data_IF_498019660700
#
_entry.id   IF_498019660700
#
_cell.length_a   1.000
_cell.length_b   1.000
_cell.length_c   1.000
_cell.angle_alpha   90.00
_cell.angle_beta   90.00
_cell.angle_gamma   90.00
#
_symmetry.space_group_name_H-M   'P 1'
#
loop_
_entity.id
_entity.type
_entity.pdbx_description
1 polymer ?
#
# COMPACT_ATOMS: atom_id res chain seq x y z
N UNK A 1 11.76 -6.85 15.35
CA UNK A 1 10.66 -7.83 14.33
C UNK A 1 9.74 -7.02 13.69
N UNK A 2 9.56 -6.13 12.68
CA UNK A 2 8.88 -5.94 11.73
C UNK A 2 7.65 -6.75 11.67
N UNK A 3 6.60 -6.92 11.53
CA UNK A 3 5.75 -7.42 10.38
C UNK A 3 5.69 -7.35 9.74
N UNK A 4 5.93 -8.38 8.65
CA UNK A 4 5.80 -7.97 7.06
C UNK A 4 4.24 -7.64 6.79
N UNK A 5 4.38 -6.52 5.74
CA UNK A 5 3.29 -6.02 5.53
C UNK A 5 2.80 -7.53 4.42
N UNK A 6 1.28 -7.21 4.99
CA UNK A 6 0.68 -8.47 3.77
C UNK A 6 0.36 -7.86 1.96
N UNK A 7 1.05 -8.46 1.60
CA UNK A 7 0.74 -7.63 -0.16
C UNK A 7 -0.20 -8.42 -0.31
N UNK A 8 -0.99 -7.28 -1.21
CA UNK A 8 -2.69 -7.54 -1.02
C UNK A 8 -2.29 -9.05 -2.58
N UNK A 9 -3.26 -9.90 -1.96
CA UNK A 9 -3.36 -11.34 -2.98
C UNK A 9 -4.13 -10.66 -4.36
N UNK A 10 -4.10 -11.16 -5.26
CA UNK A 10 -4.26 -11.00 -6.54
C UNK A 10 -6.22 -11.15 -6.74
N UNK A 11 -6.65 -11.76 -5.27
CA UNK A 11 -8.02 -11.67 -5.17
C UNK A 11 -8.67 -10.02 -4.90
N UNK A 12 -7.64 -9.43 -4.05
CA UNK A 12 -8.14 -8.00 -4.02
C UNK A 12 -8.11 -7.14 -5.11
N UNK A 13 -6.69 -7.43 -5.73
CA UNK A 13 -6.81 -6.97 -6.96
C UNK A 13 -7.49 -7.34 -8.19
N UNK A 14 -8.53 -8.38 -8.01
CA UNK A 14 -9.56 -8.58 -9.12
C UNK A 14 -10.73 -8.00 -8.37
N UNK A 15 -10.73 -7.36 -7.18
CA UNK A 15 -12.16 -6.83 -6.26
C UNK A 15 -12.42 -5.41 -7.03
N UNK A 16 -11.40 -4.96 -6.66
CA UNK A 16 -10.69 -3.16 -7.20
C UNK A 16 -10.83 -3.65 -8.46
N UNK A 17 -10.31 -4.02 -9.51
CA UNK A 17 -10.56 -3.91 -10.98
C UNK A 17 -12.06 -4.64 -11.06
N UNK A 18 -13.12 -4.84 -10.37
CA UNK A 18 -14.78 -5.46 -10.36
C UNK A 18 -15.07 -4.31 -10.34
N UNK A 19 -14.75 -3.47 -9.03
CA UNK A 19 -15.62 -2.13 -8.55
C UNK A 19 -15.67 -1.35 -9.86
N UNK A 20 -13.77 -1.10 -9.77
CA UNK A 20 -13.66 -0.30 -11.34
C UNK A 20 -14.71 -0.35 -12.51
N UNK A 21 -14.77 -1.79 -12.95
CA UNK A 21 -15.29 -2.34 -13.88
C UNK A 21 -17.34 -1.98 -13.89
N UNK A 22 -17.45 -2.00 -12.49
CA UNK A 22 -19.18 -1.96 -12.35
C UNK A 22 -19.55 -0.68 -12.81
N UNK A 23 -18.60 0.35 -12.49
CA UNK A 23 -19.04 1.84 -12.63
C UNK A 23 -19.18 1.84 -13.49
N UNK A 24 -18.79 1.09 -14.99
CA UNK A 24 -18.83 1.40 -16.52
C UNK A 24 -19.60 0.24 -17.26
N UNK A 25 -19.66 -0.62 -16.70
CA UNK A 25 -20.46 -2.08 -17.01
C UNK A 25 -19.73 -2.35 -18.53
N UNK A 26 -18.03 -2.67 -17.76
CA UNK A 26 -17.22 -3.07 -18.74
C UNK A 26 -16.69 -4.28 -18.77
N UNK A 27 -16.29 -5.46 -19.43
CA UNK A 27 -15.68 -6.30 -19.23
C UNK A 27 -14.59 -7.07 -18.59
N UNK A 28 -14.31 -7.75 -18.28
CA UNK A 28 -12.79 -8.01 -17.68
C UNK A 28 -11.89 -8.31 -19.28
N UNK A 29 -12.23 -8.49 -20.70
CA UNK A 29 -11.26 -7.74 -21.40
C UNK A 29 -11.10 -6.53 -21.71
N UNK A 30 -11.57 -5.54 -21.14
CA UNK A 30 -11.41 -4.25 -21.00
C UNK A 30 -10.26 -3.75 -19.80
N UNK A 31 -9.88 -5.01 -19.06
CA UNK A 31 -8.82 -4.33 -17.87
C UNK A 31 -7.30 -3.79 -18.45
N UNK A 32 -7.16 -3.10 -18.29
CA UNK A 32 -6.02 -2.80 -18.12
C UNK A 32 -4.37 -2.93 -17.60
N UNK A 33 -4.72 -4.05 -16.79
CA UNK A 33 -4.19 -4.87 -16.05
C UNK A 33 -4.22 -6.13 -16.28
N UNK A 34 -3.32 -7.69 -16.83
CA UNK A 34 -3.86 -8.78 -16.76
C UNK A 34 -4.17 -9.57 -15.49
N UNK A 35 -4.88 -10.29 -15.44
CA UNK A 35 -5.52 -10.85 -13.63
C UNK A 35 -5.39 -12.30 -14.49
N UNK A 36 -4.45 -13.30 -13.57
CA UNK A 36 -4.00 -14.38 -13.69
C UNK A 36 -3.49 -15.16 -12.16
N UNK A 37 -3.19 -16.42 -12.76
CA UNK A 37 -2.66 -17.39 -11.75
C UNK A 37 -1.38 -18.00 -12.43
N UNK A 38 -0.78 -18.68 -11.17
CA UNK A 38 0.41 -20.02 -11.81
C UNK A 38 -0.99 -20.94 -11.80
N UNK A 39 -1.36 -21.45 -13.27
CA UNK A 39 -1.58 -22.83 -13.35
C UNK A 39 -0.56 -24.01 -12.84
N UNK A 40 -0.66 -25.03 -12.59
CA UNK A 40 0.19 -25.79 -12.57
C UNK A 40 -0.20 -26.78 -13.82
N UNK A 41 0.73 -27.89 -14.64
CA UNK A 41 1.04 -27.97 -15.89
C UNK A 41 0.20 -29.48 -15.60
N UNK A 42 0.06 -30.27 -14.55
CA UNK A 42 -0.65 -31.34 -14.00
C UNK A 42 -2.56 -31.24 -14.68
N UNK A 43 -2.71 -29.84 -14.45
CA UNK A 43 -4.25 -29.61 -14.20
C UNK A 43 -4.46 -28.90 -15.70
N UNK A 44 -3.44 -29.13 -17.56
CA UNK A 44 -3.73 -28.96 -18.49
C UNK A 44 -4.93 -30.15 -18.87
N UNK A 45 -4.68 -30.93 -18.54
CA UNK A 45 -5.43 -32.30 -19.35
C UNK A 45 -6.69 -32.45 -18.80
N UNK A 46 -7.93 -31.36 -18.75
CA UNK A 46 -9.22 -31.47 -19.00
C UNK A 46 -9.74 -31.68 -20.63
N UNK A 47 -10.71 -32.76 -20.65
CA UNK A 47 -11.25 -33.58 -21.57
C UNK A 47 -12.60 -32.45 -21.74
N UNK A 48 -13.43 -32.65 -22.40
CA UNK A 48 -14.94 -32.67 -22.58
C UNK A 48 -15.02 -31.30 -22.17
N UNK A 49 -14.93 -30.40 -21.65
CA UNK A 49 -15.62 -29.20 -21.39
C UNK A 49 -15.28 -28.10 -22.02
N UNK A 50 -16.15 -27.05 -22.37
CA UNK A 50 -16.71 -26.30 -23.76
C UNK A 50 -16.07 -24.74 -22.66
N UNK A 51 -16.28 -23.41 -23.61
CA UNK A 51 -15.22 -22.50 -23.28
C UNK A 51 -15.62 -21.61 -22.04
N UNK A 52 -16.98 -21.95 -21.60
CA UNK A 52 -17.74 -21.21 -20.62
C UNK A 52 -17.31 -22.16 -19.67
N UNK A 53 -17.54 -23.12 -19.65
CA UNK A 53 -17.39 -24.30 -18.39
C UNK A 53 -15.88 -24.06 -17.92
N UNK A 54 -15.13 -23.86 -19.18
CA UNK A 54 -13.46 -23.56 -18.57
C UNK A 54 -13.29 -22.35 -18.08
N UNK A 55 -13.75 -21.70 -18.50
CA UNK A 55 -13.75 -19.62 -18.08
C UNK A 55 -14.43 -20.27 -16.31
N UNK A 56 -15.11 -20.85 -15.93
CA UNK A 56 -15.85 -21.09 -14.73
C UNK A 56 -14.66 -21.76 -14.02
N UNK A 57 -14.40 -22.97 -14.31
CA UNK A 57 -13.19 -23.75 -13.59
C UNK A 57 -11.34 -22.51 -13.15
N UNK A 58 -11.58 -21.89 -14.51
CA UNK A 58 -10.18 -20.88 -14.46
C UNK A 58 -10.67 -19.69 -13.37
N UNK A 59 -11.57 -19.55 -13.46
CA UNK A 59 -12.21 -18.20 -12.19
C UNK A 59 -12.37 -19.20 -10.85
N UNK A 60 -13.08 -20.04 -10.71
CA UNK A 60 -12.75 -20.70 -9.30
C UNK A 60 -11.23 -21.02 -8.80
N UNK A 61 -10.73 -21.82 -9.44
CA UNK A 61 -9.33 -21.94 -9.59
C UNK A 61 -8.07 -20.62 -9.30
N UNK A 62 -8.40 -19.50 -9.77
CA UNK A 62 -7.87 -18.43 -9.59
C UNK A 62 -8.41 -17.91 -8.42
N UNK A 63 -9.37 -17.63 -7.60
CA UNK A 63 -9.76 -17.42 -6.54
C UNK A 63 -9.48 -18.39 -5.19
N UNK A 64 -9.06 -20.11 -5.52
CA UNK A 64 -8.48 -20.92 -4.75
C UNK A 64 -6.80 -20.23 -4.69
N UNK A 65 -6.54 -20.05 -5.79
CA UNK A 65 -4.65 -19.73 -5.85
C UNK A 65 -4.22 -18.75 -4.72
N UNK A 66 -5.57 -17.66 -4.61
CA UNK A 66 -5.37 -16.56 -4.16
C UNK A 66 -5.62 -16.47 -2.67
N UNK A 67 -6.29 -17.68 -1.75
CA UNK A 67 -6.61 -17.83 -0.25
C UNK A 67 -5.15 -19.00 -0.20
N UNK A 68 -4.17 -18.24 1.13
CA UNK A 68 -4.16 -18.67 2.30
C UNK A 68 -4.24 -19.84 3.13
N UNK A 69 -5.58 -20.05 3.18
CA UNK A 69 -5.85 -20.82 4.18
C UNK A 69 -6.47 -22.18 3.64
N UNK A 70 -6.46 -23.19 4.02
CA UNK A 70 -6.78 -24.58 3.71
C UNK A 70 -8.21 -24.67 3.64
N UNK A 71 -8.96 -23.68 3.41
CA UNK A 71 -10.78 -23.79 3.45
C UNK A 71 -10.79 -25.04 1.89
N UNK A 72 -12.32 -25.40 1.58
CA UNK A 72 -12.34 -26.38 0.88
C UNK A 72 -13.94 -25.63 0.26
N UNK A 73 -14.39 -24.57 0.74
CA UNK A 73 -15.37 -24.02 0.61
C UNK A 73 -15.43 -22.58 0.51
N UNK A 74 -15.61 -21.66 -0.62
CA UNK A 74 -15.12 -20.60 -0.65
C UNK A 74 -16.74 -19.98 -1.28
N UNK A 75 -16.61 -18.84 -0.90
CA UNK A 75 -18.01 -17.85 -0.49
C UNK A 75 -17.37 -16.52 -1.28
N UNK A 76 -18.00 -16.47 -2.46
CA UNK A 76 -17.93 -14.65 -3.38
C UNK A 76 -19.04 -14.08 -3.54
N UNK A 77 -19.25 -12.70 -4.10
CA UNK A 77 -19.79 -12.27 -4.51
C UNK A 77 -20.14 -12.74 -6.14
N UNK A 78 -21.63 -13.43 -6.51
CA UNK A 78 -21.58 -13.61 -7.78
C UNK A 78 -21.56 -12.73 -8.79
N UNK A 79 -21.92 -11.81 -8.86
CA UNK A 79 -21.39 -10.19 -10.37
C UNK A 79 -20.15 -10.43 -9.98
N UNK A 80 -18.99 -10.71 -9.30
CA UNK A 80 -17.84 -10.82 -8.88
C UNK A 80 -17.39 -11.99 -9.80
N UNK A 81 -17.94 -13.29 -9.59
CA UNK A 81 -17.71 -14.25 -10.30
C UNK A 81 -17.70 -14.32 -11.80
N UNK A 82 -19.21 -13.98 -11.96
CA UNK A 82 -19.69 -14.06 -12.88
C UNK A 82 -18.71 -13.04 -14.34
N UNK A 83 -18.33 -11.78 -13.64
CA UNK A 83 -17.32 -11.01 -13.94
C UNK A 83 -15.95 -11.87 -14.25
N UNK A 84 -15.38 -12.39 -13.64
CA UNK A 84 -14.21 -13.50 -13.88
C UNK A 84 -13.94 -14.45 -14.84
N UNK A 85 -15.49 -15.07 -15.11
CA UNK A 85 -15.70 -15.93 -15.86
C UNK A 85 -15.93 -15.67 -17.48
N UNK A 86 -15.99 -13.70 -17.34
CA UNK A 86 -16.67 -13.64 -18.78
C UNK A 86 -18.04 -13.71 -19.08
N UNK A 87 -18.98 -13.93 -17.70
CA UNK A 87 -20.81 -14.28 -18.31
C UNK A 87 -21.13 -12.78 -18.27
N UNK A 88 -21.32 -12.59 -19.42
CA UNK A 88 -22.65 -11.19 -19.21
C UNK A 88 -23.93 -11.68 -19.50
N UNK A 89 -23.96 -13.07 -19.58
CA UNK A 89 -26.24 -13.46 -19.84
C UNK A 89 -26.66 -12.79 -18.42
N UNK A 90 -27.97 -12.64 -18.18
CA UNK A 90 -29.07 -12.80 -17.60
C UNK A 90 -29.64 -14.38 -17.52
N UNK A 91 -29.43 -14.83 -18.78
CA UNK A 91 -29.78 -16.21 -18.83
C UNK A 91 -29.35 -17.76 -17.40
N UNK A 92 -30.45 -17.47 -16.40
CA UNK A 92 -29.87 -18.18 -15.29
C UNK A 92 -30.10 -19.83 -15.51
N UNK A 93 -30.42 -20.14 -16.77
CA UNK A 93 -30.72 -21.73 -17.21
C UNK A 93 -29.10 -22.22 -17.35
N UNK A 94 -29.07 -21.25 -18.55
CA UNK A 94 -27.33 -21.14 -19.31
C UNK A 94 -26.46 -20.80 -18.31
N UNK A 95 -26.37 -20.46 -17.44
CA UNK A 95 -25.51 -20.35 -16.08
C UNK A 95 -25.74 -21.84 -15.23
N UNK A 96 -26.46 -22.27 -15.26
CA UNK A 96 -26.72 -23.78 -14.60
C UNK A 96 -26.39 -25.03 -15.41
N UNK A 97 -26.64 -24.79 -16.66
CA UNK A 97 -25.72 -25.72 -18.01
C UNK A 97 -24.18 -25.55 -18.04
N UNK A 98 -23.68 -24.65 -17.60
CA UNK A 98 -22.49 -24.33 -17.42
C UNK A 98 -21.87 -24.66 -16.20
N UNK A 99 -22.92 -24.99 -15.31
CA UNK A 99 -22.02 -25.27 -13.89
C UNK A 99 -21.86 -26.60 -13.56
N UNK A 100 -23.46 -27.16 -14.33
CA UNK A 100 -23.57 -28.66 -14.64
C UNK A 100 -22.28 -29.30 -15.21
N UNK A 101 -22.12 -28.59 -16.48
CA UNK A 101 -21.08 -28.69 -17.78
C UNK A 101 -19.65 -28.97 -16.61
N UNK A 102 -19.12 -27.88 -16.01
CA UNK A 102 -18.04 -28.18 -14.88
C UNK A 102 -18.11 -29.28 -13.95
N UNK A 103 -18.98 -29.06 -13.31
CA UNK A 103 -19.48 -30.28 -12.61
C UNK A 103 -19.22 -32.18 -12.64
N UNK A 104 -19.63 -31.85 -13.97
CA UNK A 104 -19.70 -33.24 -14.61
C UNK A 104 -17.99 -33.38 -15.50
N UNK A 105 -17.26 -32.70 -15.58
CA UNK A 105 -15.86 -32.83 -16.08
C UNK A 105 -14.74 -33.12 -14.88
N UNK A 106 -14.07 -34.19 -15.59
CA UNK A 106 -13.13 -34.66 -14.51
C UNK A 106 -11.32 -34.49 -15.22
N UNK A 107 -10.69 -34.33 -14.34
CA UNK A 107 -9.28 -34.54 -14.36
C UNK A 107 -8.89 -36.08 -14.69
N UNK A 108 -8.55 -36.80 -15.74
CA UNK A 108 -8.25 -38.17 -15.98
C UNK A 108 -6.46 -37.94 -15.68
N UNK A 109 -5.84 -38.26 -14.07
CA UNK A 109 -4.48 -38.86 -14.35
C UNK A 109 -4.13 -39.99 -14.31
N UNK A 110 -3.69 -40.13 -15.90
CA UNK A 110 -2.89 -41.36 -16.15
C UNK A 110 -1.56 -41.43 -15.61
N UNK A 111 -1.49 -41.68 -14.38
CA UNK A 111 -0.32 -42.13 -14.18
C UNK A 111 0.69 -42.80 -15.07
N UNK A 112 2.36 -42.72 -15.12
CA UNK A 112 3.22 -43.51 -15.87
C UNK A 112 2.85 -45.54 -15.31
N UNK A 113 2.95 -46.24 -16.02
CA UNK A 113 2.58 -47.08 -15.86
C UNK A 113 4.11 -47.68 -14.91
N UNK A 114 3.28 -48.47 -13.23
CA UNK A 114 4.26 -48.97 -12.54
C UNK A 114 5.41 -49.53 -13.17
N UNK A 115 6.28 -50.31 -12.00
CA UNK A 115 6.93 -51.09 -12.70
C UNK A 115 6.33 -52.61 -13.07
N UNK A 116 4.88 -52.69 -12.50
CA UNK A 116 4.44 -53.92 -13.30
C UNK A 116 3.87 -53.85 -14.41
N UNK A 117 3.85 -52.57 -14.57
CA UNK A 117 3.07 -52.23 -16.25
C UNK A 117 1.60 -51.73 -16.13
N UNK A 118 1.06 -51.85 -14.68
CA UNK A 118 -0.06 -51.54 -14.56
C UNK A 118 -0.16 -49.73 -14.90
N UNK A 119 -1.30 -49.47 -15.18
CA UNK A 119 -1.56 -47.79 -15.26
C UNK A 119 -2.44 -47.17 -13.91
N UNK A 120 -2.16 -47.29 -13.29
CA UNK A 120 -3.30 -46.31 -11.62
C UNK A 120 -4.09 -45.83 -12.72
N UNK A 121 -5.24 -45.67 -12.87
CA UNK A 121 -6.28 -45.22 -12.70
C UNK A 121 -6.60 -43.90 -11.63
N UNK A 122 -6.73 -42.87 -11.92
CA UNK A 122 -7.10 -41.41 -10.89
C UNK A 122 -8.23 -41.20 -11.77
N UNK A 123 -9.37 -40.16 -11.11
CA UNK A 123 -9.96 -39.37 -12.12
C UNK A 123 -10.91 -38.65 -10.28
N UNK A 124 -10.49 -37.20 -10.90
CA UNK A 124 -11.00 -36.40 -9.53
C UNK A 124 -11.69 -35.11 -10.44
N UNK A 125 -12.85 -34.65 -9.69
CA UNK A 125 -13.78 -33.69 -10.10
C UNK A 125 -13.11 -32.44 -10.55
N UNK A 126 -13.16 -31.53 -11.34
CA UNK A 126 -12.55 -30.50 -11.01
C UNK A 126 -13.23 -29.16 -9.95
N UNK A 127 -14.93 -29.54 -10.10
CA UNK A 127 -15.23 -28.31 -9.36
C UNK A 127 -16.72 -29.45 -8.51
N UNK A 128 -16.82 -29.21 -7.12
CA UNK A 128 -17.68 -29.92 -6.46
C UNK A 128 -19.03 -29.06 -6.53
N UNK A 129 -19.61 -29.28 -5.16
CA UNK A 129 -21.00 -28.31 -5.26
C UNK A 129 -20.74 -27.11 -5.34
N UNK A 130 -21.89 -26.70 -5.78
CA UNK A 130 -21.95 -25.22 -6.56
C UNK A 130 -23.52 -24.58 -5.90
N UNK A 131 -23.31 -23.39 -5.51
CA UNK A 131 -24.91 -22.94 -5.13
C UNK A 131 -24.68 -21.56 -5.09
N UNK A 132 -25.55 -20.47 -5.83
CA UNK A 132 -25.98 -19.37 -5.90
C UNK A 132 -27.30 -18.81 -5.14
N UNK A 133 -27.26 -17.90 -4.21
CA UNK A 133 -28.43 -17.34 -3.99
C UNK A 133 -27.96 -15.60 -3.15
N UNK A 134 -28.95 -14.82 -2.95
CA UNK A 134 -28.71 -13.18 -2.35
C UNK A 134 -27.64 -12.69 -2.55
N UNK A 135 -27.10 -12.95 -4.22
CA UNK A 135 -26.18 -12.26 -4.29
C UNK A 135 -24.43 -12.82 -4.43
N UNK A 136 -24.69 -14.11 -3.30
CA UNK A 136 -23.72 -14.79 -3.28
C UNK A 136 -23.25 -16.29 -4.21
N UNK A 137 -22.00 -16.60 -4.59
CA UNK A 137 -21.47 -17.67 -4.65
C UNK A 137 -20.65 -18.62 -4.25
N UNK A 138 -21.34 -19.42 -3.99
CA UNK A 138 -20.52 -20.76 -3.17
C UNK A 138 -19.92 -21.61 -4.31
N UNK A 139 -18.75 -22.53 -4.02
CA UNK A 139 -18.48 -23.33 -4.85
C UNK A 139 -17.32 -24.00 -3.59
N UNK A 140 -17.17 -25.35 -3.91
CA UNK A 140 -16.29 -26.26 -3.51
C UNK A 140 -15.13 -26.64 -4.37
N UNK A 141 -14.08 -26.46 -3.78
CA UNK A 141 -12.84 -27.61 -4.94
C UNK A 141 -12.73 -28.92 -3.96
N UNK A 142 -12.02 -29.98 -4.41
CA UNK A 142 -11.74 -31.48 -4.16
C UNK A 142 -10.12 -30.77 -2.94
N UNK A 143 -9.96 -31.24 -1.72
CA UNK A 143 -8.81 -30.86 -1.32
C UNK A 143 -7.53 -31.12 -2.11
N UNK A 144 -7.93 -32.31 -2.52
CA UNK A 144 -6.86 -33.12 -3.68
C UNK A 144 -6.00 -32.10 -4.79
N UNK A 145 -7.34 -31.60 -4.89
CA UNK A 145 -7.39 -30.59 -6.72
C UNK A 145 -6.43 -28.78 -5.64
N UNK A 146 -7.43 -28.70 -4.75
CA UNK A 146 -6.72 -27.30 -3.25
C UNK A 146 -4.89 -27.39 -3.68
N UNK A 147 -4.48 -28.75 -3.09
CA UNK A 147 -2.84 -29.18 -2.64
C UNK A 147 -2.64 -28.99 -3.92
N UNK A 148 -2.72 -29.64 -5.41
CA UNK A 148 -2.20 -29.75 -6.57
C UNK A 148 -1.88 -27.73 -6.97
N UNK A 149 -3.08 -27.23 -6.72
CA UNK A 149 -3.36 -25.75 -7.77
C UNK A 149 -2.13 -24.83 -6.56
N UNK A 150 -2.02 -25.09 -5.38
CA UNK A 150 -1.19 -24.20 -4.59
C UNK A 150 0.28 -24.69 -4.23
N UNK A 151 0.30 -26.46 -4.80
CA UNK A 151 1.55 -27.11 -4.09
C UNK A 151 2.34 -26.51 -5.36
N UNK A 152 3.41 -27.36 -5.16
CA UNK A 152 4.99 -27.33 -5.56
C UNK A 152 5.06 -28.22 -7.16
N UNK A 153 5.87 -27.31 -8.30
CA UNK A 153 5.74 -27.83 -9.08
C UNK A 153 5.78 -27.20 -10.79
N UNK A 154 5.66 -27.55 -11.80
CA UNK A 154 6.42 -26.71 -12.80
C UNK A 154 4.82 -25.90 -13.14
N UNK A 155 4.61 -24.88 -13.54
CA UNK A 155 3.40 -24.06 -13.57
C UNK A 155 3.57 -23.22 -14.78
N UNK A 156 2.44 -22.51 -15.43
CA UNK A 156 2.63 -21.66 -16.20
C UNK A 156 1.69 -20.29 -15.63
N UNK A 157 2.07 -19.33 -15.99
CA UNK A 157 1.22 -18.18 -16.13
C UNK A 157 -0.42 -18.10 -16.86
N UNK A 158 -1.51 -18.18 -16.50
CA UNK A 158 -2.43 -18.21 -16.82
C UNK A 158 -3.73 -17.19 -16.78
N UNK A 159 -3.06 -16.10 -18.25
CA UNK A 159 -4.36 -14.92 -17.83
C UNK A 159 -5.68 -15.28 -17.49
N UNK A 160 -6.39 -14.75 -17.03
CA UNK A 160 -7.78 -15.06 -17.12
C UNK A 160 -8.42 -13.69 -18.33
N UNK A 161 -7.83 -12.81 -18.64
CA UNK A 161 -7.98 -11.94 -19.97
C UNK A 161 -8.44 -12.65 -21.25
N UNK A 162 -6.98 -13.25 -21.41
CA UNK A 162 -6.50 -13.52 -22.61
C UNK A 162 -7.40 -15.13 -23.04
N UNK A 163 -7.77 -16.26 -21.74
CA UNK A 163 -8.72 -16.91 -22.29
C UNK A 163 -9.79 -16.70 -22.23
N UNK A 164 -10.13 -15.74 -21.44
CA UNK A 164 -11.84 -14.64 -21.75
C UNK A 164 -11.91 -14.79 -23.17
N UNK A 165 -11.19 -14.44 -24.47
CA UNK A 165 -10.96 -13.88 -25.07
C UNK A 165 -11.49 -15.28 -26.62
N UNK A 166 -10.75 -16.24 -25.97
CA UNK A 166 -11.57 -17.47 -26.77
C UNK A 166 -12.54 -17.57 -27.35
N UNK A 167 -13.38 -18.20 -28.51
CA UNK A 167 -14.18 -18.36 -28.96
C UNK A 167 -14.74 -19.78 -29.27
N UNK A 168 -13.61 -20.81 -29.63
CA UNK A 168 -13.30 -21.64 -30.17
C UNK A 168 -12.96 -22.30 -28.90
N UNK A 169 -13.90 -23.62 -29.26
CA UNK A 169 -13.27 -24.65 -28.06
C UNK A 169 -11.75 -25.29 -28.31
N UNK A 170 -11.49 -25.86 -29.10
CA UNK A 170 -10.14 -26.45 -29.31
C UNK A 170 -9.15 -25.06 -29.96
N UNK A 171 -9.81 -24.12 -29.71
CA UNK A 171 -8.52 -22.84 -29.71
C UNK A 171 -8.09 -22.80 -28.19
N UNK A 172 -8.94 -22.47 -27.55
CA UNK A 172 -9.12 -22.86 -25.80
C UNK A 172 -8.16 -24.01 -25.39
N UNK A 173 -8.59 -25.30 -25.84
CA UNK A 173 -7.88 -26.56 -25.51
C UNK A 173 -6.27 -26.50 -25.86
N UNK A 174 -6.19 -26.00 -27.31
CA UNK A 174 -4.36 -26.32 -28.18
C UNK A 174 -4.18 -25.13 -27.05
N UNK A 175 -4.15 -24.05 -26.66
CA UNK A 175 -3.54 -23.01 -25.84
C UNK A 175 -3.42 -23.26 -24.54
N UNK A 176 -4.01 -24.29 -23.84
CA UNK A 176 -4.08 -24.82 -22.67
C UNK A 176 -2.59 -25.80 -22.69
N UNK A 177 -2.30 -26.35 -23.78
CA UNK A 177 -1.78 -27.46 -24.08
C UNK A 177 -0.48 -27.09 -24.48
N UNK A 178 -0.52 -25.79 -25.14
CA UNK A 178 0.81 -25.00 -25.98
C UNK A 178 1.12 -24.15 -25.17
N UNK A 179 0.74 -23.58 -24.51
CA UNK A 179 1.52 -22.24 -22.95
C UNK A 179 2.44 -22.95 -22.59
N UNK A 180 2.70 -24.28 -21.92
CA UNK A 180 3.72 -24.83 -21.21
C UNK A 180 5.04 -24.85 -21.90
N UNK A 181 5.10 -24.89 -22.97
CA UNK A 181 6.24 -25.04 -24.16
C UNK A 181 6.29 -23.63 -24.97
N UNK A 182 6.07 -22.45 -24.18
CA UNK A 182 6.21 -20.87 -24.88
C UNK A 182 7.57 -20.72 -24.56
N UNK A 183 8.73 -21.56 -23.71
CA UNK A 183 9.87 -21.03 -23.26
C UNK A 183 10.76 -21.51 -23.59
N UNK A 184 10.13 -22.90 -24.21
CA UNK A 184 11.22 -23.96 -25.03
C UNK A 184 11.23 -23.44 -26.61
N UNK A 185 10.03 -22.98 -26.64
CA UNK A 185 9.82 -22.65 -28.21
C UNK A 185 9.58 -23.28 -29.30
N UNK A 186 8.93 -24.90 -29.15
CA UNK A 186 8.30 -25.71 -29.47
C UNK A 186 8.16 -27.00 -29.13
N UNK A 187 7.44 -27.19 -29.62
CA UNK A 187 7.09 -29.38 -29.35
C UNK A 187 7.71 -30.10 -29.33
N UNK A 188 7.70 -31.16 -28.70
CA UNK A 188 8.00 -32.66 -29.85
C UNK A 188 6.71 -33.12 -30.59
N UNK A 189 7.16 -33.99 -31.87
CA UNK A 189 6.65 -34.40 -32.68
C UNK A 189 5.29 -34.96 -32.04
N UNK A 190 4.19 -34.44 -32.20
CA UNK A 190 2.68 -34.94 -32.03
C UNK A 190 2.35 -35.67 -32.92
N UNK A 191 1.33 -36.78 -32.21
CA UNK A 191 0.42 -37.44 -33.31
C UNK A 191 -0.94 -37.20 -33.53
N UNK A 192 -1.24 -37.40 -34.91
CA UNK A 192 -2.98 -36.70 -35.04
C UNK A 192 -3.37 -37.33 -33.96
N UNK A 193 -3.55 -38.49 -33.76
CA UNK A 193 -4.46 -38.89 -32.53
C UNK A 193 -4.49 -38.18 -30.82
N UNK A 194 -3.33 -37.86 -30.67
CA UNK A 194 -2.75 -37.10 -29.88
C UNK A 194 -3.84 -35.81 -29.83
N UNK A 195 -3.43 -34.85 -30.54
CA UNK A 195 -3.80 -33.60 -31.37
C UNK A 195 -5.46 -34.59 -31.24
N UNK A 196 -5.81 -35.13 -31.89
CA UNK A 196 -8.12 -35.30 -31.28
C UNK A 196 -8.28 -35.18 -30.23
N UNK A 197 -7.47 -36.10 -29.71
CA UNK A 197 -7.90 -36.21 -27.69
C UNK A 197 -8.03 -34.93 -27.46
N UNK A 198 -6.93 -33.89 -27.23
CA UNK A 198 -7.40 -32.87 -26.65
C UNK A 198 -8.52 -32.33 -26.35
N UNK A 199 -9.18 -32.04 -27.29
CA UNK A 199 -10.73 -31.51 -26.83
C UNK A 199 -11.46 -32.65 -26.59
N UNK A 200 -11.01 -34.04 -26.24
CA UNK A 200 -12.20 -35.19 -26.38
C UNK A 200 -12.82 -35.96 -27.25
N UNK A 201 -13.96 -36.29 -27.62
CA UNK A 201 -14.62 -36.97 -28.87
C UNK A 201 -14.60 -35.85 -29.82
N UNK A 202 -14.10 -36.18 -30.91
CA UNK A 202 -14.60 -35.75 -32.36
C UNK A 202 -15.02 -36.64 -33.31
N UNK A 203 -15.76 -36.19 -33.64
CA UNK A 203 -17.09 -36.37 -35.14
C UNK A 203 -15.71 -36.93 -36.22
N UNK A 204 -16.70 -37.98 -36.56
CA UNK A 204 -15.55 -39.04 -37.87
C UNK A 204 -15.15 -38.44 -38.63
N UNK A 205 -15.83 -37.40 -39.44
CA UNK A 205 -14.88 -36.34 -40.07
C UNK A 205 -13.34 -35.98 -39.57
N UNK A 206 -13.01 -35.79 -38.51
CA UNK A 206 -11.83 -35.21 -37.74
C UNK A 206 -10.97 -36.60 -38.22
N UNK A 207 -11.27 -37.43 -39.05
CA UNK A 207 -10.12 -38.93 -38.65
C UNK A 207 -9.23 -38.43 -40.29
N UNK A 208 -9.71 -37.90 -40.67
CA UNK A 208 -9.37 -37.13 -42.03
C UNK A 208 -8.23 -36.32 -42.10
N UNK A 209 -6.66 -36.06 -42.02
CA UNK A 209 -6.30 -35.05 -41.26
C UNK A 209 -6.69 -33.58 -42.49
N UNK A 210 -7.05 -33.66 -43.81
CA UNK A 210 -7.91 -32.65 -44.29
C UNK A 210 -8.76 -31.83 -43.52
N UNK A 211 -10.10 -32.60 -43.18
CA UNK A 211 -10.88 -31.74 -42.33
C UNK A 211 -10.34 -31.71 -40.84
N UNK A 212 -9.78 -32.19 -40.41
CA UNK A 212 -9.50 -32.04 -39.16
C UNK A 212 -8.73 -30.99 -39.47
N UNK A 213 -7.63 -30.14 -40.21
CA UNK A 213 -6.86 -29.27 -40.47
C UNK A 213 -8.18 -27.86 -40.54
N UNK A 214 -9.13 -28.41 -41.68
CA UNK A 214 -9.92 -26.90 -42.24
C UNK A 214 -10.82 -26.89 -41.26
N UNK A 215 -11.06 -27.84 -40.28
CA UNK A 215 -12.46 -27.35 -39.62
C UNK A 215 -12.13 -27.04 -37.90
N UNK A 216 -10.65 -27.60 -37.35
CA UNK A 216 -10.35 -27.54 -35.91
C UNK A 216 -8.93 -26.89 -36.16
N UNK A 217 -7.59 -27.45 -36.78
CA UNK A 217 -6.46 -26.67 -36.82
C UNK A 217 -6.35 -25.63 -36.77
N UNK A 218 -6.82 -25.20 -37.84
CA UNK A 218 -6.20 -23.84 -38.71
C UNK A 218 -7.22 -22.67 -38.41
N UNK A 219 -8.54 -23.20 -38.31
CA UNK A 219 -9.09 -22.16 -37.28
C UNK A 219 -8.82 -21.71 -35.69
N UNK A 220 -8.12 -22.62 -35.10
CA UNK A 220 -7.93 -22.90 -33.64
C UNK A 220 -6.19 -22.12 -33.50
N UNK A 221 -5.43 -22.17 -34.88
CA UNK A 221 -4.16 -21.48 -34.95
C UNK A 221 -4.30 -19.99 -35.12
N UNK A 222 -5.31 -19.64 -35.65
CA UNK A 222 -5.67 -18.55 -36.41
C UNK A 222 -6.06 -17.89 -35.09
N UNK A 223 -7.39 -18.32 -34.44
CA UNK A 223 -7.53 -17.36 -33.32
C UNK A 223 -6.45 -17.36 -32.08
N UNK A 224 -5.52 -18.50 -32.01
CA UNK A 224 -4.55 -17.95 -30.69
C UNK A 224 -3.74 -17.05 -31.62
N UNK A 225 -3.53 -16.66 -32.56
CA UNK A 225 -2.28 -15.91 -33.41
C UNK A 225 -3.05 -14.71 -33.39
N UNK A 226 -4.50 -14.63 -32.82
CA UNK A 226 -5.32 -13.58 -33.37
C UNK A 226 -5.03 -12.85 -31.88
N UNK A 227 -5.86 -13.53 -30.59
CA UNK A 227 -6.06 -13.06 -29.29
C UNK A 227 -5.69 -13.18 -28.05
N UNK A 228 -4.29 -14.00 -28.59
CA UNK A 228 -3.54 -14.73 -27.18
C UNK A 228 -2.34 -13.60 -27.37
N UNK A 229 -1.03 -14.13 -25.94
CA UNK A 229 -0.01 -13.89 -26.01
C UNK A 229 1.17 -15.04 -26.75
N UNK A 230 0.56 -15.82 -27.76
CA UNK A 230 1.07 -16.32 -28.61
C UNK A 230 1.49 -15.93 -29.85
N UNK A 231 2.60 -16.25 -30.37
CA UNK A 231 2.16 -16.88 -32.20
C UNK A 231 2.86 -18.09 -32.66
N UNK A 232 2.03 -19.04 -33.42
CA UNK A 232 2.05 -20.21 -33.34
C UNK A 232 2.37 -20.52 -34.73
N UNK A 233 2.87 -21.49 -35.14
CA UNK A 233 3.21 -21.92 -36.52
C UNK A 233 3.24 -23.47 -36.02
N UNK A 234 3.09 -24.37 -37.19
CA UNK A 234 3.01 -25.74 -37.06
C UNK A 234 3.98 -26.15 -38.22
N UNK A 235 5.14 -27.27 -38.05
CA UNK A 235 5.17 -28.11 -39.13
C UNK A 235 4.79 -29.95 -39.42
N UNK A 236 4.74 -30.44 -40.25
CA UNK A 236 3.96 -31.81 -40.32
C UNK A 236 5.29 -32.78 -40.95
N UNK A 237 4.72 -33.97 -40.73
CA UNK A 237 5.55 -34.87 -40.88
C UNK A 237 5.20 -36.16 -41.59
N UNK A 238 5.06 -36.84 -42.38
CA UNK A 238 4.89 -37.71 -42.90
C UNK A 238 4.54 -39.58 -41.93
N UNK A 239 3.73 -40.17 -41.53
CA UNK A 239 4.57 -41.24 -41.22
C UNK A 239 5.20 -42.16 -42.09
N UNK A 240 6.04 -43.04 -41.02
CA UNK A 240 7.34 -43.77 -41.55
C UNK A 240 6.77 -44.82 -43.00
N UNK A 241 7.47 -44.30 -44.37
CA UNK A 241 7.07 -45.64 -45.36
C UNK A 241 5.63 -45.01 -45.94
N UNK A 242 4.79 -43.60 -45.33
CA UNK A 242 3.27 -43.21 -46.29
C UNK A 242 3.94 -41.69 -46.46
N UNK A 243 2.64 -41.39 -47.51
CA UNK A 243 2.34 -40.08 -47.95
C UNK A 243 1.74 -39.18 -47.05
N UNK A 244 0.89 -39.89 -46.04
CA UNK A 244 -0.28 -39.15 -45.52
C UNK A 244 0.58 -38.68 -44.03
N UNK A 245 0.21 -37.96 -43.75
CA UNK A 245 0.60 -36.59 -42.65
C UNK A 245 0.31 -37.33 -41.78
N UNK A 246 1.07 -37.75 -40.40
CA UNK A 246 0.26 -38.41 -39.02
C UNK A 246 0.96 -37.82 -37.79
N UNK A 247 2.23 -36.58 -38.26
CA UNK A 247 3.05 -35.66 -37.16
C UNK A 247 2.66 -34.66 -37.22
N UNK A 248 2.59 -33.83 -36.03
CA UNK A 248 2.25 -32.29 -36.32
C UNK A 248 3.67 -31.77 -34.96
N UNK A 249 4.56 -30.93 -35.21
CA UNK A 249 5.44 -29.62 -34.68
C UNK A 249 5.08 -28.66 -34.43
N UNK A 250 4.70 -28.21 -32.75
CA UNK A 250 4.15 -26.53 -32.91
C UNK A 250 5.50 -25.80 -33.16
N UNK A 251 6.12 -24.71 -33.34
CA UNK A 251 7.06 -23.54 -33.07
C UNK A 251 5.88 -22.39 -32.21
N UNK A 252 6.16 -22.06 -31.30
CA UNK A 252 5.85 -21.20 -29.89
C UNK A 252 6.71 -20.07 -29.87
N UNK A 253 6.23 -18.71 -30.51
CA UNK A 253 7.11 -17.44 -29.97
C UNK A 253 5.84 -16.84 -29.08
N UNK A 254 6.43 -16.49 -28.04
CA UNK A 254 5.83 -15.12 -27.00
C UNK A 254 5.76 -13.76 -27.70
N UNK A 255 4.90 -13.21 -28.38
CA UNK A 255 4.68 -12.07 -28.63
C UNK A 255 5.50 -10.69 -28.00
N UNK A 256 5.88 -10.13 -28.56
CA UNK A 256 6.93 -9.04 -28.28
C UNK A 256 6.19 -7.85 -26.82
N UNK A 257 4.94 -7.74 -27.47
CA UNK A 257 3.80 -7.52 -26.74
C UNK A 257 3.21 -8.19 -25.83
N UNK A 258 3.49 -9.64 -25.74
CA UNK A 258 3.59 -9.90 -24.55
C UNK A 258 4.56 -10.32 -23.47
N UNK A 259 5.50 -8.98 -23.39
CA UNK A 259 5.94 -8.34 -22.53
C UNK A 259 4.69 -7.29 -21.97
N UNK A 260 3.87 -7.87 -21.48
CA UNK A 260 3.18 -6.88 -20.84
C UNK A 260 3.66 -6.65 -20.03
N UNK A 261 4.44 -5.07 -19.51
CA UNK A 261 4.92 -4.88 -18.45
C UNK A 261 4.53 -5.43 -17.00
N UNK A 262 5.10 -6.38 -16.58
CA UNK A 262 5.09 -7.09 -15.49
C UNK A 262 5.74 -5.98 -14.58
N UNK A 263 5.06 -5.07 -14.39
CA UNK A 263 5.02 -4.01 -13.49
C UNK A 263 4.72 -5.12 -11.75
N UNK A 264 5.88 -4.71 -11.14
CA UNK A 264 5.42 -5.64 -9.87
C UNK A 264 4.16 -4.98 -9.40
N UNK A 265 3.05 -5.41 -8.70
CA UNK A 265 1.92 -5.26 -8.43
C UNK A 265 2.09 -3.77 -7.22
N UNK A 266 3.46 -3.91 -6.40
CA UNK A 266 3.88 -2.93 -6.21
C UNK A 266 4.19 -1.92 -6.46
N UNK A 267 4.57 -1.31 -7.52
CA UNK A 267 4.74 -0.28 -8.13
C UNK A 267 3.50 0.37 -8.93
N UNK A 268 2.39 -0.57 -9.62
CA UNK A 268 1.46 -0.07 -10.09
C UNK A 268 0.56 0.13 -9.14
N UNK A 269 0.20 -0.36 -7.75
CA UNK A 269 -0.29 0.03 -6.77
C UNK A 269 0.25 1.03 -6.03
N UNK A 270 1.69 1.36 -6.40
CA UNK A 270 2.06 2.41 -5.05
C UNK A 270 1.79 3.63 -6.31
N UNK A 271 2.18 4.27 -7.46
CA UNK A 271 1.23 5.08 -8.35
C UNK A 271 -0.21 5.39 -8.18
N UNK A 272 -1.23 4.12 -7.89
CA UNK A 272 -2.54 4.69 -8.01
C UNK A 272 -2.23 4.94 -6.57
N UNK A 273 -1.92 4.53 -5.54
CA UNK A 273 -2.42 4.94 -3.95
C UNK A 273 -2.29 6.60 -3.99
N UNK A 274 -0.64 7.19 -4.40
CA UNK A 274 -0.19 8.17 -5.00
C UNK A 274 -1.47 9.30 -5.68
N UNK A 275 -1.61 8.64 -6.92
CA UNK A 275 -2.65 9.19 -7.30
C UNK A 275 -3.92 9.35 -6.65
N UNK A 276 -4.14 8.79 -6.18
CA UNK A 276 -6.14 8.69 -5.20
C UNK A 276 -5.57 9.23 -4.36
N UNK A 277 -5.00 8.78 -3.43
CA UNK A 277 -4.90 9.23 -1.97
C UNK A 277 -4.04 10.34 -1.50
N UNK A 278 -3.09 10.24 -2.36
CA UNK A 278 -1.88 11.20 -1.77
C UNK A 278 -2.24 12.81 -2.75
N UNK A 279 -2.92 12.85 -4.31
CA UNK A 279 -2.98 13.98 -4.80
C UNK A 279 -4.72 14.00 -5.01
N UNK A 280 -5.60 13.13 -4.53
CA UNK A 280 -7.16 13.24 -5.02
C UNK A 280 -7.70 13.25 -5.89
N UNK A 281 -6.94 12.85 -7.05
CA UNK A 281 -7.41 12.77 -8.28
C UNK A 281 -8.87 12.21 -8.36
N UNK A 282 -10.01 12.24 -9.13
CA UNK A 282 -11.32 12.10 -9.05
C UNK A 282 -11.21 10.48 -10.23
N UNK A 283 -12.69 9.74 -10.02
CA UNK A 283 -12.73 8.74 -10.80
C UNK A 283 -12.64 9.23 -12.45
N UNK A 284 -13.21 10.63 -12.95
CA UNK A 284 -12.78 10.76 -14.34
C UNK A 284 -11.60 11.12 -14.64
N UNK A 285 -10.36 11.86 -13.75
CA UNK A 285 -9.56 11.87 -14.39
C UNK A 285 -8.06 10.88 -14.58
N UNK A 286 -8.56 9.66 -13.76
CA UNK A 286 -7.63 8.47 -13.06
C UNK A 286 -8.72 7.95 -14.05
N UNK A 287 -9.59 7.69 -15.15
CA UNK A 287 -10.45 7.22 -16.09
C UNK A 287 -9.41 7.79 -17.33
N UNK A 288 -9.56 9.23 -17.50
CA UNK A 288 -8.83 9.77 -18.38
C UNK A 288 -7.18 9.11 -18.64
N UNK A 289 -6.18 9.52 -17.57
CA UNK A 289 -5.05 8.64 -17.55
C UNK A 289 -5.09 7.22 -17.74
N UNK A 290 -5.92 6.43 -17.34
CA UNK A 290 -6.05 5.17 -18.14
C UNK A 290 -6.25 4.54 -18.98
N UNK A 291 -6.67 5.72 -20.14
CA UNK A 291 -7.22 5.54 -21.64
C UNK A 291 -6.43 6.19 -22.27
N UNK A 292 -5.62 6.80 -21.48
CA UNK A 292 -4.42 7.57 -22.45
C UNK A 292 -3.19 7.13 -22.43
N UNK A 293 -2.94 5.91 -22.16
CA UNK A 293 -1.77 5.17 -21.36
C UNK A 293 -0.51 4.72 -22.45
N UNK A 294 -1.36 4.91 -23.71
CA UNK A 294 0.17 4.57 -25.03
C UNK A 294 0.91 6.25 -25.01
N UNK A 295 0.40 7.45 -23.74
CA UNK A 295 1.00 8.56 -23.87
C UNK A 295 1.44 8.61 -22.39
N UNK A 296 0.63 8.70 -21.38
CA UNK A 296 0.97 8.30 -20.34
C UNK A 296 1.82 7.12 -20.06
N UNK A 297 2.90 6.76 -20.22
CA UNK A 297 3.87 5.65 -19.34
C UNK A 297 3.76 6.16 -18.05
N UNK A 298 4.21 4.99 -17.17
CA UNK A 298 4.33 4.97 -16.05
C UNK A 298 5.85 5.33 -15.60
N UNK A 299 7.03 5.62 -16.27
CA UNK A 299 7.58 6.60 -16.44
C UNK A 299 7.89 7.94 -16.31
N UNK A 300 6.33 8.45 -17.22
CA UNK A 300 5.67 9.64 -17.23
C UNK A 300 4.61 9.94 -16.03
N UNK A 301 4.23 8.76 -15.64
CA UNK A 301 3.33 9.34 -14.17
C UNK A 301 4.19 9.56 -12.96
N UNK A 302 5.37 8.76 -12.99
CA UNK A 302 6.57 8.78 -11.70
C UNK A 302 6.85 10.08 -11.71
N UNK A 303 7.68 10.41 -13.29
CA UNK A 303 7.80 11.71 -13.49
C UNK A 303 6.91 12.99 -13.05
N UNK A 304 5.59 13.48 -13.98
CA UNK A 304 4.66 13.96 -13.03
C UNK A 304 4.15 14.15 -11.45
N UNK A 305 4.42 13.07 -10.78
CA UNK A 305 4.37 12.66 -9.57
C UNK A 305 5.60 13.23 -8.81
N UNK A 306 6.55 13.30 -9.19
CA UNK A 306 7.87 13.97 -8.56
C UNK A 306 7.39 15.09 -8.85
N UNK A 307 7.57 15.77 -10.23
CA UNK A 307 7.40 17.25 -10.32
C UNK A 307 6.38 17.35 -9.25
N UNK A 308 5.14 16.96 -8.99
CA UNK A 308 3.94 17.37 -8.27
C UNK A 308 4.02 17.38 -6.74
N UNK A 309 4.74 16.46 -6.44
CA UNK A 309 5.66 16.23 -4.77
C UNK A 309 6.56 17.82 -4.32
N UNK A 310 7.38 17.76 -5.33
CA UNK A 310 8.64 18.92 -5.24
C UNK A 310 7.66 20.40 -5.74
N UNK A 311 6.79 20.47 -6.57
CA UNK A 311 5.70 21.32 -6.08
C UNK A 311 4.78 22.14 -5.25
N UNK A 312 4.74 20.85 -4.41
CA UNK A 312 3.70 21.27 -3.35
C UNK A 312 4.69 21.15 -1.88
N UNK A 313 6.43 20.65 -1.88
CA UNK A 313 6.94 20.89 -1.29
C UNK A 313 7.79 22.84 -1.28
N UNK A 314 7.55 23.15 -2.39
CA UNK A 314 7.75 24.69 -2.51
C UNK A 314 6.42 25.50 -2.38
N UNK A 315 5.54 24.85 -2.25
CA UNK A 315 3.92 25.93 -1.64
C UNK A 315 3.77 26.11 -3.47
N UNK A 316 4.23 26.22 -4.43
CA UNK A 316 3.75 26.54 -5.86
C UNK A 316 2.30 26.06 -6.11
N UNK A 317 1.93 24.86 -5.77
CA UNK A 317 0.71 23.92 -5.47
C UNK A 317 -0.23 25.04 -4.48
N UNK A 318 -1.39 25.83 -4.63
CA UNK A 318 -2.26 26.45 -3.93
C UNK A 318 -3.71 25.71 -3.90
N UNK A 319 -4.19 25.23 -4.94
CA UNK A 319 -5.70 24.90 -5.07
C UNK A 319 -5.73 23.48 -4.48
N UNK A 320 -5.29 22.42 -6.13
CA UNK A 320 -5.68 21.17 -6.14
C UNK A 320 -4.35 20.66 -6.49
N UNK A 321 -3.96 19.22 -5.47
CA UNK A 321 -2.51 18.95 -6.22
C UNK A 321 -2.96 17.66 -7.49
N UNK A 322 -4.37 17.36 -7.57
CA UNK A 322 -5.03 16.82 -8.48
C UNK A 322 -4.72 17.17 -10.19
N UNK A 323 -5.43 18.73 -9.74
CA UNK A 323 -5.12 19.63 -11.34
C UNK A 323 -3.82 20.35 -11.78
N UNK A 324 -3.03 20.28 -10.38
CA UNK A 324 -1.72 20.61 -10.95
C UNK A 324 -0.96 19.19 -11.45
N UNK A 325 -1.44 17.89 -10.94
CA UNK A 325 -0.43 16.47 -11.15
C UNK A 325 -1.45 16.64 -12.91
N UNK A 326 -2.62 16.54 -13.03
CA UNK A 326 -3.00 16.45 -14.65
C UNK A 326 -2.82 17.85 -15.80
N UNK A 327 -2.73 18.69 -15.12
CA UNK A 327 -1.45 19.58 -15.88
C UNK A 327 0.17 19.19 -15.95
N UNK A 328 0.70 18.94 -15.12
CA UNK A 328 2.06 18.55 -15.30
C UNK A 328 2.16 17.16 -15.61
N UNK A 329 1.53 16.41 -16.29
CA UNK A 329 1.11 15.19 -16.93
C UNK A 329 1.05 15.19 -18.43
N UNK A 330 0.12 16.45 -18.44
CA UNK A 330 -0.14 16.31 -19.52
C UNK A 330 1.04 17.32 -20.60
N UNK A 331 1.33 18.44 -20.08
CA UNK A 331 2.42 19.21 -20.32
C UNK A 331 3.68 18.51 -20.41
N UNK A 332 3.94 17.55 -20.27
CA UNK A 332 5.72 17.45 -19.95
C UNK A 332 6.41 17.73 -18.70
N UNK A 333 5.76 18.48 -17.78
CA UNK A 333 6.87 18.72 -16.74
C UNK A 333 7.81 17.79 -16.02
N UNK A 334 9.09 18.12 -15.86
CA UNK A 334 9.49 17.68 -14.90
C UNK A 334 10.79 18.50 -13.85
N UNK A 335 11.49 17.70 -13.00
CA UNK A 335 12.11 18.28 -11.73
C UNK A 335 13.59 18.40 -12.67
N UNK A 336 13.79 20.31 -12.88
CA UNK A 336 15.36 19.86 -13.08
C UNK A 336 16.40 19.50 -12.47
N UNK A 337 17.35 19.28 -12.45
CA UNK A 337 18.71 19.48 -11.85
C UNK A 337 19.07 20.92 -10.96
N UNK A 338 18.94 21.82 -11.31
CA UNK A 338 19.31 23.36 -10.70
C UNK A 338 17.83 23.47 -9.83
N UNK A 339 16.65 23.29 -10.43
CA UNK A 339 15.84 23.12 -9.07
C UNK A 339 15.74 22.39 -8.07
N UNK A 340 16.34 21.11 -8.55
CA UNK A 340 16.54 20.22 -6.91
C UNK A 340 17.82 20.78 -6.17
N UNK A 341 18.65 21.23 -6.81
CA UNK A 341 20.38 22.54 -5.95
C UNK A 341 19.50 23.43 -5.74
N UNK A 342 18.52 24.00 -6.00
CA UNK A 342 18.15 25.45 -5.27
C UNK A 342 16.79 24.97 -4.39
N UNK A 343 16.46 23.90 -4.36
CA UNK A 343 15.74 23.73 -2.36
C UNK A 343 16.62 23.52 -1.56
N UNK A 344 17.66 22.71 -2.04
CA UNK A 344 19.12 21.81 -1.11
C UNK A 344 19.46 23.40 -0.15
N UNK A 345 19.89 24.13 -1.24
CA UNK A 345 20.21 25.37 -0.46
C UNK A 345 19.54 25.82 -0.04
N UNK A 346 18.66 26.50 0.05
CA UNK A 346 17.16 26.22 0.79
C UNK A 346 17.06 26.38 2.10
N UNK A 347 17.17 25.00 1.75
CA UNK A 347 16.76 24.17 3.19
C UNK A 347 18.26 24.01 4.11
N UNK A 348 19.53 24.49 3.75
CA UNK A 348 20.33 24.55 4.34
C UNK A 348 20.56 25.54 4.97
N UNK A 349 20.39 27.13 3.93
CA UNK A 349 19.86 28.27 4.90
C UNK A 349 18.92 28.23 5.59
N UNK A 350 17.64 28.02 5.60
CA UNK A 350 16.87 27.67 7.39
C UNK A 350 16.99 26.77 8.12
N UNK A 351 17.54 25.63 7.95
CA UNK A 351 18.64 24.99 8.95
C UNK A 351 19.68 25.86 9.45
N UNK A 352 20.09 26.81 9.15
CA UNK A 352 21.49 27.50 9.75
C UNK A 352 20.89 28.78 10.09
N UNK A 353 19.88 29.14 10.14
CA UNK A 353 18.57 30.34 10.68
C UNK A 353 18.01 29.69 12.25
N UNK A 354 17.35 28.77 11.74
CA UNK A 354 16.99 28.23 12.75
C UNK A 354 18.16 27.62 14.29
N UNK A 355 19.81 27.18 13.85
CA UNK A 355 20.77 26.87 14.26
C UNK A 355 20.69 28.41 15.37
N UNK A 356 20.74 29.83 14.41
CA UNK A 356 21.46 30.74 15.19
C UNK A 356 20.27 31.09 16.01
N UNK A 357 19.11 31.11 15.57
CA UNK A 357 17.61 31.41 16.31
C UNK A 357 17.86 30.48 18.08
N UNK A 358 18.19 29.12 18.07
CA UNK A 358 17.81 28.36 18.94
C UNK A 358 19.45 28.62 19.92
N UNK A 359 20.51 29.28 18.98
CA UNK A 359 21.55 29.86 19.82
C UNK A 359 21.58 30.97 20.58
N UNK A 360 20.65 31.97 19.84
CA UNK A 360 20.08 33.34 20.61
C UNK A 360 18.94 33.23 21.49
N UNK A 361 18.33 31.85 21.59
CA UNK A 361 17.46 31.81 22.64
C UNK A 361 17.92 31.18 23.96
N UNK A 362 19.46 30.01 23.56
CA UNK A 362 20.32 29.45 24.87
C UNK A 362 20.96 30.75 25.27
N UNK A 363 21.48 31.34 24.79
CA UNK A 363 22.33 32.74 25.23
C UNK A 363 21.10 33.60 26.26
N UNK A 364 20.07 33.40 25.72
CA UNK A 364 19.03 34.73 26.56
C UNK A 364 18.41 33.82 27.58
N UNK A 365 18.47 32.37 27.68
CA UNK A 365 18.01 31.50 28.68
C UNK A 365 18.71 31.42 29.72
N UNK A 366 20.12 31.25 29.43
CA UNK A 366 21.55 31.31 30.49
C UNK A 366 21.66 32.51 31.00
N UNK A 367 21.43 33.34 30.20
CA UNK A 367 21.63 35.07 30.73
C UNK A 367 20.31 35.13 32.17
N UNK A 368 19.00 34.82 31.54
CA UNK A 368 17.78 34.60 32.74
C UNK A 368 18.22 33.54 33.78
N UNK A 369 18.61 32.65 33.27
CA UNK A 369 19.20 31.88 34.50
C UNK A 369 20.30 32.83 35.55
N UNK A 370 21.06 33.00 34.88
CA UNK A 370 21.89 34.38 35.74
C UNK A 370 21.66 34.96 36.51
N UNK A 371 20.69 35.46 36.17
CA UNK A 371 20.07 36.76 36.96
C UNK A 371 19.07 36.65 37.84
N UNK A 372 18.96 35.33 37.30
CA UNK A 372 17.56 34.81 38.62
C UNK A 372 18.44 34.48 39.77
N UNK A 373 19.55 33.52 39.03
CA UNK A 373 20.34 33.14 40.39
C UNK A 373 20.97 34.11 41.29
N UNK A 374 21.44 35.19 40.44
CA UNK A 374 21.85 36.23 41.46
C UNK A 374 20.82 37.06 42.18
N UNK A 375 19.37 36.79 41.89
CA UNK A 375 18.51 37.77 42.54
C UNK A 375 18.01 36.79 43.74
N UNK A 376 17.69 35.31 44.01
CA UNK A 376 17.88 34.57 44.66
C UNK A 376 18.82 34.76 45.44
N UNK A 377 20.37 34.62 45.10
CA UNK A 377 21.54 35.36 46.38
C UNK A 377 21.51 36.39 47.01
N UNK A 378 20.95 37.34 46.01
CA UNK A 378 20.22 38.63 47.27
C UNK A 378 19.21 38.86 47.83
N UNK A 379 18.27 37.49 47.43
CA UNK A 379 17.09 37.50 48.38
C UNK A 379 17.14 36.96 50.06
N UNK A 380 18.08 35.48 49.51
CA UNK A 380 18.65 34.66 50.69
C UNK A 380 19.59 35.84 51.72
N UNK A 381 20.52 36.41 51.10
CA UNK A 381 20.95 37.57 51.40
C UNK A 381 20.39 38.03 52.58
N UNK A 382 19.26 39.32 52.02
CA UNK A 382 18.32 39.88 52.46
C UNK A 382 18.01 39.36 53.51
N UNK A 383 17.32 38.32 53.36
CA UNK A 383 16.51 37.06 54.38
C UNK A 383 17.84 37.17 55.70
N UNK A 384 18.81 36.83 55.60
CA UNK A 384 19.79 36.82 56.25
C UNK A 384 20.28 37.90 57.33
N UNK A 385 20.13 39.24 56.37
CA UNK A 385 20.27 40.66 56.97
C UNK A 385 19.49 41.17 57.97
N UNK A 386 17.89 40.97 57.54
CA UNK A 386 16.75 40.95 58.08
C UNK A 386 16.97 40.24 59.57
N UNK A 387 16.87 38.93 59.20
CA UNK A 387 17.06 38.28 60.44
C UNK A 387 18.05 38.78 61.69
N UNK A 388 19.42 38.73 61.62
CA UNK A 388 20.42 39.66 62.23
C UNK A 388 20.52 40.11 62.40
N UNK A 389 19.49 41.28 61.99
CA UNK A 389 18.97 43.03 62.29
C UNK A 389 18.26 42.59 63.58
N UNK A 390 16.94 41.64 63.17
CA UNK A 390 16.07 41.36 64.62
C UNK A 390 16.48 41.20 65.81
N UNK A 391 17.63 39.93 65.72
CA UNK A 391 18.45 39.33 66.68
C UNK A 391 19.10 40.23 67.64
N UNK A 392 19.75 41.12 66.61
CA UNK A 392 20.58 42.09 67.15
C UNK A 392 19.52 43.02 68.08
N UNK A 393 18.31 43.57 67.40
CA UNK A 393 17.45 44.13 68.14
C UNK A 393 17.12 43.30 69.58
N UNK A 394 16.34 42.50 69.63
CA UNK A 394 16.16 41.53 70.78
C UNK A 394 17.23 41.57 71.96
N UNK A 395 18.31 41.35 71.42
CA UNK A 395 19.80 41.09 72.17
C UNK A 395 20.28 42.33 72.71
N UNK A 396 19.79 43.59 72.18
CA UNK A 396 20.46 44.92 72.70
C UNK A 396 19.80 45.40 74.06
N UNK A 397 20.01 46.72 74.63
CA UNK A 397 19.62 47.23 75.94
C UNK A 397 18.60 48.48 75.66
N UNK A 398 17.15 48.36 76.59
CA UNK A 398 16.13 48.82 76.71
C UNK A 398 16.07 50.61 75.94
N UNK A 399 17.62 51.11 76.41
CA UNK A 399 17.57 52.59 75.90
C UNK A 399 18.06 52.41 74.13
N UNK A 400 19.09 51.24 74.16
CA UNK A 400 19.25 50.86 72.43
C UNK A 400 18.11 51.04 71.34
N UNK A 401 17.36 49.83 71.69
CA UNK A 401 16.19 49.61 71.45
C UNK A 401 15.55 50.98 71.54
N UNK A 402 15.28 51.98 71.87
CA UNK A 402 14.14 53.25 72.02
C UNK A 402 14.71 53.63 71.21
N UNK A 403 16.11 54.15 71.05
CA UNK A 403 16.49 54.37 69.88
C UNK A 403 16.98 54.30 68.56
N UNK A 404 16.90 52.88 68.35
CA UNK A 404 16.45 52.75 67.07
C UNK A 404 15.12 52.45 66.10
N UNK A 405 14.41 52.43 66.92
CA UNK A 405 13.06 52.57 66.82
C UNK A 405 12.81 54.24 66.75
N UNK A 406 13.53 55.46 67.32
CA UNK A 406 12.93 56.65 67.07
C UNK A 406 14.01 57.39 66.00
N UNK A 407 14.82 56.88 65.55
CA UNK A 407 16.00 56.82 64.51
C UNK A 407 15.03 56.60 63.23
N UNK A 408 14.64 55.21 63.80
CA UNK A 408 13.79 54.19 62.40
C UNK A 408 12.98 55.25 61.17
N UNK A 409 11.96 56.03 62.35
CA UNK A 409 10.58 56.33 62.08
C UNK A 409 11.09 57.88 61.11
N UNK A 410 12.14 58.21 61.58
CA UNK A 410 12.63 60.13 60.52
C UNK A 410 13.12 59.13 59.38
N UNK A 411 13.51 58.55 59.24
CA UNK A 411 14.45 57.65 57.69
C UNK A 411 13.41 57.94 56.58
N UNK A 412 14.12 58.41 55.05
CA UNK A 412 13.05 58.02 54.23
C UNK A 412 12.43 56.78 54.24
N UNK A 413 12.83 55.82 54.42
CA UNK A 413 12.46 54.36 54.54
C UNK A 413 11.31 53.87 55.91
N UNK A 414 11.52 54.20 56.39
CA UNK A 414 10.36 54.55 57.93
C UNK A 414 9.45 55.18 57.77
N UNK A 415 9.68 56.26 57.36
CA UNK A 415 8.24 57.42 56.42
C UNK A 415 7.59 56.95 55.36
N UNK A 416 8.10 56.15 54.53
CA UNK A 416 7.31 55.76 53.55
C UNK A 416 6.60 54.19 53.84
N UNK A 417 7.23 53.42 55.04
CA UNK A 417 6.71 51.78 55.10
C UNK A 417 5.71 52.55 56.06
N UNK A 418 5.44 53.59 56.79
CA UNK A 418 4.50 53.84 57.86
C UNK A 418 3.48 54.70 57.33
N UNK A 419 3.73 55.25 56.24
CA UNK A 419 2.77 55.98 55.54
C UNK A 419 1.64 54.96 54.93
N UNK A 420 2.68 54.04 53.85
CA UNK A 420 1.51 52.69 53.06
C UNK A 420 0.75 51.90 54.38
N UNK A 421 1.51 51.65 55.28
CA UNK A 421 0.52 50.64 56.48
C UNK A 421 -0.32 51.87 57.32
N UNK A 422 -0.43 53.06 56.80
CA UNK A 422 -1.94 53.63 57.54
C UNK A 422 -1.39 54.21 58.94
N UNK A 423 -0.32 54.18 59.19
CA UNK A 423 0.51 54.42 60.49
C UNK A 423 0.76 55.61 61.13
N UNK A 424 0.54 56.65 61.89
CA UNK A 424 0.28 58.06 62.54
C UNK A 424 2.40 58.19 62.37
N UNK A 425 2.75 58.75 61.70
CA UNK A 425 4.30 59.56 61.74
C UNK A 425 4.19 59.98 63.11
N UNK A 426 3.22 60.70 63.67
CA UNK A 426 3.68 61.28 64.39
C UNK A 426 3.82 60.47 66.06
N UNK A 427 3.05 59.13 66.15
CA UNK A 427 3.10 57.76 67.36
C UNK A 427 4.32 57.24 67.65
N UNK A 428 4.31 57.22 69.04
CA UNK A 428 5.77 56.12 69.10
C UNK A 428 5.26 54.65 68.20
N UNK A 429 6.35 54.39 67.73
CA UNK A 429 6.64 53.13 67.16
C UNK A 429 6.92 52.27 68.04
N UNK A 430 5.74 51.42 68.83
CA UNK A 430 5.55 50.47 69.82
C UNK A 430 6.68 49.16 69.11
N UNK A 431 7.03 48.57 70.16
CA UNK A 431 7.43 47.28 69.42
C UNK A 431 6.40 46.20 69.05
N UNK A 432 5.07 46.15 69.99
CA UNK A 432 3.91 45.22 69.01
C UNK A 432 3.23 45.59 68.11
N UNK A 433 3.71 47.17 67.39
CA UNK A 433 3.49 47.94 66.00
C UNK A 433 3.92 47.43 65.14
N UNK A 434 5.31 47.35 65.63
CA UNK A 434 6.77 46.22 64.58
C UNK A 434 6.11 45.59 64.20
N UNK A 435 6.05 44.45 65.01
CA UNK A 435 5.71 42.64 65.46
C UNK A 435 4.43 42.45 64.35
N UNK A 436 3.71 43.32 64.60
CA UNK A 436 2.21 43.28 63.83
C UNK A 436 2.10 43.37 62.45
N UNK A 437 3.26 44.33 61.51
CA UNK A 437 2.69 44.15 60.54
C UNK A 437 4.51 44.06 60.11
N UNK A 438 4.54 42.28 59.10
CA UNK A 438 5.65 42.09 58.61
C UNK A 438 6.49 42.67 57.82
N UNK A 439 5.91 43.68 56.92
CA UNK A 439 6.79 45.08 56.45
C UNK A 439 7.74 45.70 57.15
N UNK A 440 6.78 46.10 57.80
CA UNK A 440 7.36 47.36 58.98
C UNK A 440 8.42 46.81 60.05
N UNK A 441 8.18 45.21 60.32
CA UNK A 441 9.43 44.68 61.17
C UNK A 441 10.93 44.44 60.08
N UNK A 442 10.73 43.80 58.87
CA UNK A 442 11.47 43.76 58.02
C UNK A 442 12.21 45.17 57.77
N UNK A 443 11.37 45.91 57.36
CA UNK A 443 12.14 47.12 56.81
C UNK A 443 13.06 47.80 58.18
N UNK A 444 12.29 47.37 59.47
CA UNK A 444 13.19 48.12 60.86
C UNK A 444 14.22 46.97 61.14
N UNK A 445 13.88 46.17 60.91
CA UNK A 445 15.15 44.57 61.10
C UNK A 445 16.58 44.75 60.34
N UNK A 446 16.52 45.14 58.80
CA UNK A 446 17.27 45.57 58.23
C UNK A 446 18.13 46.92 58.05
N UNK A 447 17.38 48.11 58.89
CA UNK A 447 17.93 49.40 59.44
C UNK A 447 18.37 48.87 60.98
N UNK A 448 17.98 48.31 61.90
CA UNK A 448 19.54 47.81 62.87
C UNK A 448 20.68 47.00 61.95
N UNK A 449 20.08 45.63 61.46
CA UNK A 449 21.27 45.26 60.86
C UNK A 449 22.34 46.31 60.43
N UNK A 450 21.79 47.15 59.47
CA UNK A 450 22.71 48.53 58.89
C UNK A 450 23.52 48.99 59.67
N UNK A 451 23.15 49.35 60.83
CA UNK A 451 23.77 49.94 61.89
C UNK A 451 24.66 49.61 62.94
N UNK A 452 24.05 48.15 63.25
CA UNK A 452 24.73 47.31 63.85
C UNK A 452 26.50 46.72 63.02
N UNK A 453 26.50 46.84 62.19
CA UNK A 453 27.57 46.71 60.81
C UNK A 453 28.34 48.16 60.86
N UNK A 454 27.53 49.27 60.76
CA UNK A 454 28.43 50.06 60.56
C UNK A 454 28.73 50.39 62.17
N UNK A 455 28.90 49.87 63.07
CA UNK A 455 29.38 50.23 64.68
C UNK A 455 30.24 49.51 64.54
N UNK A 456 30.55 48.21 63.63
CA UNK A 456 31.45 47.31 63.95
C UNK A 456 33.10 47.82 63.03
N UNK A 457 32.42 48.96 61.84
CA UNK A 457 34.09 49.14 61.27
C UNK A 457 34.67 50.58 61.69
N UNK A 458 34.39 51.03 62.95
CA UNK A 458 35.00 51.86 63.73
C UNK A 458 35.82 51.28 64.74
N UNK A 459 37.00 49.84 64.56
CA UNK A 459 37.97 49.83 65.87
C UNK A 459 39.06 50.03 64.80
#
# INVERSE_FOLDING_TARGET
MAIAGQVATSSQLALALFDDANAEDLPVETARSDIGFARKNVLIRIVDLGVAARRLIDAAYFIVAQEERGRDLFDVELDYFKWLMRYSSRNNTHLEQVITEAQRALIQATAAADADGEKPFGSVQLIGRISYAGGRFQFRVPPDLIGIIRGPGKSHWLSLRITSLFTLNYARVMYDHLLPYADEGETDWLTLDELRSWQGAMGAKAQEFKYFKRDWLAPAVGQINEVSDLTLSYETRNEPGSRKIGRLRFRIERKEMAERVLHTHEQAQAIYQTLKQEFGLSSAQLNQIAAERDTYTDERLEQAIERTRFSLKIGKVSKSPAGFFMKALKEGWIVSDAERKMIEVQENLALTEQREVEVKEHVKTRMALRIAAQDVDAHDRRVEEIQRGWEAYEAAAPRLREDWRRTYKVTPAGKLTLRRLGIDPTSDLAEPTIQKYPDLKDGFAGYVFSKTKSGKTKD
#
